data_IF_001003121750
#
_entry.id   IF_001003121750
#
_cell.length_a   1.000
_cell.length_b   1.000
_cell.length_c   1.000
_cell.angle_alpha   90.00
_cell.angle_beta   90.00
_cell.angle_gamma   90.00
#
_symmetry.space_group_name_H-M   'P 1'
#
loop_
_entity.id
_entity.type
_entity.pdbx_description
1 polymer ?
#
# COMPACT_ATOMS: atom_id res chain seq x y z
N UNK A 1 -15.01 -4.79 7.56
CA UNK A 1 -13.64 -4.60 8.27
C UNK A 1 -14.01 -3.62 8.60
N UNK A 2 -12.86 -3.32 10.04
CA UNK A 2 -13.00 -2.13 10.43
C UNK A 2 -11.37 -1.70 10.16
N UNK A 3 -10.96 -0.10 9.91
CA UNK A 3 -9.92 0.27 9.09
C UNK A 3 -8.96 0.59 10.82
N UNK A 4 -7.86 0.92 10.68
CA UNK A 4 -7.05 1.07 11.90
C UNK A 4 -5.91 2.42 11.69
N UNK A 5 -5.76 3.27 12.58
CA UNK A 5 -5.61 4.28 12.27
C UNK A 5 -3.98 4.23 13.54
N UNK A 6 -2.49 3.88 12.66
CA UNK A 6 -1.61 3.75 13.99
C UNK A 6 -0.41 4.23 12.93
N UNK A 7 0.56 5.13 13.81
CA UNK A 7 1.82 5.69 13.55
C UNK A 7 2.69 4.57 12.56
N UNK A 8 2.99 4.59 11.66
CA UNK A 8 3.99 3.86 11.17
C UNK A 8 5.35 4.50 11.08
N UNK A 9 6.47 3.19 11.00
CA UNK A 9 8.04 3.66 10.70
C UNK A 9 8.46 3.44 9.84
N UNK A 10 9.11 4.24 8.83
CA UNK A 10 9.89 4.13 7.63
C UNK A 10 10.81 3.22 7.73
N UNK A 11 10.58 2.30 6.85
CA UNK A 11 11.88 1.64 6.83
C UNK A 11 13.03 1.77 5.64
N UNK A 12 12.32 1.88 4.22
CA UNK A 12 13.05 2.45 3.43
C UNK A 12 11.90 3.41 2.75
N UNK A 13 12.06 4.03 2.04
CA UNK A 13 11.54 4.72 0.81
C UNK A 13 12.77 5.62 -0.84
N UNK A 14 12.61 4.14 -1.49
CA UNK A 14 13.79 4.23 -2.98
C UNK A 14 12.99 5.32 -3.81
N UNK A 15 14.21 5.15 -4.31
CA UNK A 15 13.67 5.74 -6.15
C UNK A 15 13.10 4.90 -6.85
N UNK A 16 12.89 4.19 -7.20
CA UNK A 16 12.56 2.87 -8.73
C UNK A 16 12.54 3.33 -9.62
N UNK A 17 12.19 4.76 -9.98
CA UNK A 17 12.27 5.37 -11.73
C UNK A 17 11.91 6.62 -11.41
N UNK A 18 12.26 7.41 -12.24
CA UNK A 18 11.39 8.68 -12.59
C UNK A 18 10.17 8.84 -11.54
N UNK A 19 10.04 10.05 -10.69
CA UNK A 19 8.83 10.23 -10.17
C UNK A 19 7.81 8.92 -9.32
N UNK A 20 9.08 7.69 -9.43
CA UNK A 20 8.39 6.36 -8.60
C UNK A 20 9.34 5.96 -7.47
N UNK A 21 8.00 5.70 -6.41
CA UNK A 21 9.11 5.42 -5.17
C UNK A 21 8.11 4.17 -5.16
N UNK A 22 9.21 3.65 -4.06
CA UNK A 22 8.94 2.62 -3.31
C UNK A 22 9.19 2.53 -1.72
N UNK A 23 7.76 2.94 -0.99
CA UNK A 23 8.19 3.30 0.57
C UNK A 23 7.64 2.33 1.06
N UNK A 24 8.77 1.02 2.20
CA UNK A 24 8.79 0.76 2.63
C UNK A 24 8.20 0.44 4.98
N UNK A 25 7.41 -0.15 5.31
CA UNK A 25 7.09 0.62 6.31
C UNK A 25 6.42 -1.11 7.47
N UNK A 26 7.31 -0.52 8.73
CA UNK A 26 6.43 -1.65 9.81
C UNK A 26 5.05 -1.14 10.17
N UNK A 27 3.68 -2.32 9.99
CA UNK A 27 2.38 -2.36 10.37
C UNK A 27 2.40 -3.02 11.53
N UNK A 28 2.08 -2.48 12.67
CA UNK A 28 1.92 -3.15 13.58
C UNK A 28 1.07 -3.89 14.06
N UNK A 29 -0.12 -3.58 13.27
CA UNK A 29 -1.64 -3.93 13.80
C UNK A 29 -2.01 -5.20 12.49
N UNK A 30 -1.38 -6.53 12.98
CA UNK A 30 -1.18 -7.50 12.82
C UNK A 30 -3.15 -8.25 12.63
N UNK A 31 -3.90 -7.82 13.41
CA UNK A 31 -5.44 -7.91 13.37
C UNK A 31 -6.06 -7.42 12.02
N UNK A 32 -5.39 -5.99 11.44
CA UNK A 32 -6.13 -6.01 10.48
C UNK A 32 -4.85 -5.42 9.00
N UNK A 33 -4.51 -7.05 8.86
CA UNK A 33 -3.69 -6.95 7.51
C UNK A 33 -4.50 -7.00 6.14
N UNK A 34 -3.96 -6.11 5.90
CA UNK A 34 -4.52 -6.28 3.96
C UNK A 34 -4.04 -7.04 3.29
N UNK A 35 -5.21 -7.42 2.06
CA UNK A 35 -4.92 -8.25 1.29
C UNK A 35 -4.77 -7.55 -0.30
N UNK A 36 -4.89 -8.01 -0.94
CA UNK A 36 -4.99 -7.66 -2.60
C UNK A 36 -5.97 -6.65 -2.89
N UNK A 37 -5.39 -6.02 -3.42
CA UNK A 37 -7.09 -4.53 -4.27
C UNK A 37 -7.55 -3.87 -2.66
N UNK A 38 -7.08 -3.64 -1.61
CA UNK A 38 -7.12 -2.68 -0.70
C UNK A 38 -5.99 -1.61 -0.64
N UNK A 39 -6.09 -0.53 0.05
CA UNK A 39 -5.65 0.71 -0.17
C UNK A 39 -5.50 1.36 1.43
N UNK A 40 -4.63 2.09 1.57
CA UNK A 40 -3.95 2.89 2.91
C UNK A 40 -4.35 4.67 2.48
N UNK A 41 -4.86 5.09 3.55
CA UNK A 41 -4.44 6.56 3.49
C UNK A 41 -3.06 7.11 4.16
N UNK A 42 -2.19 7.80 3.29
CA UNK A 42 -0.60 8.27 4.43
C UNK A 42 -1.01 9.40 4.39
N UNK A 43 -0.46 9.70 5.65
CA UNK A 43 -0.44 11.21 5.94
C UNK A 43 0.92 11.59 6.51
N UNK A 44 2.07 12.70 5.95
CA UNK A 44 3.30 12.42 6.70
C UNK A 44 3.77 14.19 7.37
N UNK A 45 2.20 14.67 7.32
CA UNK A 45 2.28 15.95 7.91
C UNK A 45 1.43 16.41 8.70
N UNK A 46 1.55 17.54 9.03
CA UNK A 46 0.55 18.13 10.13
C UNK A 46 -1.11 18.24 9.67
N UNK A 47 -1.70 18.59 11.09
CA UNK A 47 -2.82 18.72 10.63
C UNK A 47 -3.54 20.30 9.97
N UNK A 48 -2.70 20.69 10.30
CA UNK A 48 -3.00 22.62 9.66
C UNK A 48 -2.09 22.63 8.44
N UNK A 49 -1.04 21.48 8.24
CA UNK A 49 -0.60 21.73 7.13
C UNK A 49 -1.60 21.32 5.46
N UNK A 50 -1.26 21.81 4.41
CA UNK A 50 -1.93 21.33 3.49
C UNK A 50 -0.72 19.76 2.57
N UNK A 51 -1.62 19.02 1.81
CA UNK A 51 -3.11 18.92 2.04
C UNK A 51 -3.91 18.70 2.65
N UNK A 52 -5.20 19.14 3.12
CA UNK A 52 -6.01 18.69 3.41
C UNK A 52 -6.22 17.47 3.67
N UNK A 53 -6.59 16.81 2.42
CA UNK A 53 -6.31 15.33 3.01
C UNK A 53 -5.59 14.12 2.76
N UNK A 54 -5.06 12.86 3.39
CA UNK A 54 -4.28 12.14 3.34
C UNK A 54 -4.39 11.58 2.11
N UNK A 55 -3.34 10.91 1.21
CA UNK A 55 -3.13 10.38 0.19
C UNK A 55 -3.41 8.75 0.03
N UNK A 56 -4.74 8.40 -0.14
CA UNK A 56 -5.15 7.14 -0.70
C UNK A 56 -3.79 6.16 -1.77
N UNK A 57 -3.26 5.34 -1.14
CA UNK A 57 -2.52 4.73 -1.68
C UNK A 57 -2.55 3.15 -1.80
N UNK A 58 -2.73 2.52 -2.74
CA UNK A 58 -2.98 0.87 -2.81
C UNK A 58 -1.46 0.28 -2.18
N UNK A 59 -2.06 -0.68 -1.59
CA UNK A 59 -1.32 -1.69 -1.16
C UNK A 59 -0.40 -2.64 -2.32
N UNK A 60 0.89 -2.24 -2.59
CA UNK A 60 1.88 -3.11 -3.33
C UNK A 60 2.43 -4.73 -2.97
N UNK A 61 2.67 -4.60 -1.79
CA UNK A 61 3.27 -5.63 -1.19
C UNK A 61 2.69 -5.93 0.27
N UNK A 62 2.35 -6.93 0.90
CA UNK A 62 1.95 -7.27 2.38
C UNK A 62 2.93 -8.58 2.71
N UNK A 63 3.62 -8.31 3.58
CA UNK A 63 4.85 -9.35 4.26
C UNK A 63 4.52 -9.79 5.53
N UNK A 64 3.74 -11.21 5.97
CA UNK A 64 2.92 -11.05 7.16
C UNK A 64 4.42 -11.53 8.22
N UNK A 65 5.73 -12.29 7.75
CA UNK A 65 6.65 -12.50 8.34
C UNK A 65 7.48 -11.02 9.28
N UNK A 66 7.73 -9.96 8.51
CA UNK A 66 8.20 -9.11 8.75
C UNK A 66 7.01 -7.92 9.19
N UNK A 67 5.76 -8.43 9.41
CA UNK A 67 5.02 -7.26 9.47
C UNK A 67 5.57 -6.15 8.31
N UNK A 68 5.49 -6.09 7.39
CA UNK A 68 5.86 -4.81 6.52
C UNK A 68 4.77 -4.94 5.16
N UNK A 69 4.74 -3.54 5.11
CA UNK A 69 3.84 -3.18 3.78
C UNK A 69 4.26 -2.10 3.16
N UNK A 70 4.59 -2.59 1.69
CA UNK A 70 5.46 -1.56 0.71
C UNK A 70 4.35 -0.73 -0.12
N UNK A 71 4.52 0.24 -0.45
CA UNK A 71 3.46 1.18 -1.03
C UNK A 71 4.62 2.00 -2.28
N UNK A 72 4.17 1.19 -3.57
CA UNK A 72 4.56 1.57 -5.01
C UNK A 72 3.65 2.87 -5.32
N UNK A 73 4.41 4.25 -5.14
CA UNK A 73 3.56 5.18 -5.93
C UNK A 73 4.15 6.24 -6.71
N UNK A 74 3.37 7.46 -7.04
CA UNK A 74 3.91 8.57 -8.60
C UNK A 74 4.05 8.95 -7.44
N UNK A 75 5.37 10.51 -7.78
CA UNK A 75 4.71 12.29 -6.80
C UNK A 75 4.46 12.83 -7.96
N UNK A 76 3.55 13.16 -7.81
CA UNK A 76 2.38 14.00 -9.11
C UNK A 76 1.47 15.16 -8.31
N UNK A 77 1.86 15.23 -6.77
CA UNK A 77 1.34 16.77 -6.49
C UNK A 77 1.99 16.57 -4.99
N UNK A 78 1.56 18.15 -4.04
CA UNK A 78 2.02 18.00 -2.80
C UNK A 78 1.94 17.06 -1.82
N UNK A 79 1.18 16.11 -1.61
CA UNK A 79 0.94 15.48 -0.88
C UNK A 79 2.14 14.37 -0.82
N UNK A 80 2.22 13.53 -2.40
CA UNK A 80 3.31 12.82 -2.78
C UNK A 80 4.59 13.33 -2.35
N UNK A 81 4.96 14.42 -2.86
CA UNK A 81 5.54 15.10 -2.59
C UNK A 81 6.53 15.29 -1.25
N UNK A 82 5.08 15.53 -0.08
CA UNK A 82 5.81 15.28 1.69
C UNK A 82 6.34 14.20 1.47
N UNK A 83 5.36 12.63 0.95
CA UNK A 83 5.50 11.64 1.61
C UNK A 83 7.26 10.97 0.98
N UNK A 84 6.82 11.70 -0.37
CA UNK A 84 8.98 11.34 -0.90
C UNK A 84 10.02 11.70 0.16
N UNK A 85 9.47 12.76 0.82
CA UNK A 85 10.82 13.11 1.80
C UNK A 85 10.72 12.12 3.11
N UNK A 86 10.10 11.49 3.15
CA UNK A 86 10.16 10.00 4.42
C UNK A 86 11.51 9.49 4.45
N UNK A 87 12.13 9.80 5.41
CA UNK A 87 13.37 9.03 5.90
C UNK A 87 13.49 8.17 6.24
N UNK A 88 14.40 6.72 6.45
CA UNK A 88 14.78 5.57 7.30
C UNK A 88 14.10 6.09 8.85
N UNK A 89 13.25 5.56 9.52
CA UNK A 89 13.11 5.73 11.12
C UNK A 89 11.83 7.33 10.98
N UNK A 90 11.84 7.52 10.13
CA UNK A 90 10.45 8.22 9.99
C UNK A 90 9.65 7.71 10.52
N UNK A 91 8.52 8.36 11.28
CA UNK A 91 7.05 7.79 11.36
C UNK A 91 6.22 8.87 11.03
N UNK A 92 4.86 8.11 10.32
CA UNK A 92 4.38 8.68 10.00
C UNK A 92 2.38 8.03 10.19
N UNK A 93 1.59 9.01 9.89
CA UNK A 93 0.11 8.53 10.05
C UNK A 93 -0.36 7.33 9.29
N UNK A 94 -0.71 6.18 9.17
CA UNK A 94 -1.30 5.18 7.89
C UNK A 94 -2.66 4.66 8.64
N UNK A 95 -3.61 4.71 7.64
CA UNK A 95 -4.90 4.32 8.22
C UNK A 95 -5.53 3.59 7.42
N UNK A 96 -5.61 1.97 7.47
CA UNK A 96 -6.37 1.29 6.96
C UNK A 96 -6.27 -0.50 7.44
N UNK A 97 -6.54 -0.72 6.38
CA UNK A 97 -6.80 -1.63 5.20
C UNK A 97 -8.29 -0.78 4.87
N UNK A 98 -8.70 -0.40 3.76
CA UNK A 98 -9.77 0.32 3.46
C UNK A 98 -9.79 -0.59 1.79
N UNK A 99 -11.58 -1.10 1.34
CA UNK A 99 -11.91 -1.17 0.81
C UNK A 99 -11.92 -2.40 0.53
N UNK A 100 -12.99 -3.24 -0.37
CA UNK A 100 -13.14 -4.17 -0.10
C UNK A 100 -12.01 -5.40 -1.01
N UNK A 101 -11.38 -5.05 -1.55
CA UNK A 101 -10.33 -5.69 -2.49
C UNK A 101 -10.84 -6.91 -3.64
N UNK A 102 -9.93 -7.80 -3.65
CA UNK A 102 -10.19 -8.78 -4.37
C UNK A 102 -10.50 -10.09 -3.77
N UNK A 103 -12.05 -10.46 -3.97
CA UNK A 103 -12.07 -11.85 -3.64
C UNK A 103 -11.30 -12.79 -3.94
N UNK A 104 -10.06 -13.23 -3.91
CA UNK A 104 -8.92 -14.26 -4.39
C UNK A 104 -9.68 -15.94 -4.26
N UNK A 105 -10.19 -16.28 -2.86
CA UNK A 105 -10.44 -17.43 -3.47
C UNK A 105 -11.79 -17.55 -3.87
N UNK A 106 -13.21 -16.83 -4.21
CA UNK A 106 -13.74 -17.05 -5.01
C UNK A 106 -13.31 -16.88 -6.61
N UNK A 107 -12.32 -16.24 -7.09
CA UNK A 107 -11.89 -15.81 -8.45
C UNK A 107 -11.37 -17.62 -8.62
N UNK A 108 -10.39 -17.70 -7.70
CA UNK A 108 -9.72 -19.11 -7.84
C UNK A 108 -10.92 -20.44 -8.04
N UNK A 109 -11.68 -20.37 -7.68
CA UNK A 109 -13.05 -21.37 -7.25
C UNK A 109 -13.87 -21.57 -8.52
N UNK A 110 -13.83 -20.24 -9.29
CA UNK A 110 -14.26 -19.98 -10.53
C UNK A 110 -13.69 -20.31 -11.73
N UNK A 111 -12.77 -19.76 -11.61
CA UNK A 111 -11.87 -19.68 -13.14
C UNK A 111 -10.19 -20.16 -13.03
N UNK A 112 -9.70 -21.31 -13.71
CA UNK A 112 -8.91 -21.75 -14.32
C UNK A 112 -7.57 -20.75 -14.86
N UNK A 113 -7.94 -20.11 -15.60
CA UNK A 113 -6.85 -19.34 -16.00
C UNK A 113 -7.43 -17.69 -15.90
N UNK A 114 -6.23 -16.97 -15.43
CA UNK A 114 -6.61 -15.63 -14.77
C UNK A 114 -5.63 -15.15 -15.87
N UNK A 115 -5.67 -13.84 -15.79
CA UNK A 115 -4.81 -12.66 -16.23
C UNK A 115 -5.02 -11.46 -15.65
N UNK A 116 -3.99 -11.06 -14.94
CA UNK A 116 -3.75 -9.69 -14.55
C UNK A 116 -3.24 -8.23 -15.07
N UNK A 117 -3.91 -7.25 -15.15
CA UNK A 117 -3.80 -6.44 -16.87
C UNK A 117 -3.58 -5.13 -15.38
N UNK A 118 -2.52 -4.62 -15.93
CA UNK A 118 -2.14 -3.74 -14.91
C UNK A 118 -1.34 -2.13 -16.05
N UNK A 119 -1.54 -0.98 -16.20
CA UNK A 119 -0.97 0.08 -17.09
C UNK A 119 -0.85 1.56 -16.24
N UNK A 120 0.80 1.78 -15.94
CA UNK A 120 1.02 2.41 -15.60
C UNK A 120 1.29 2.62 -14.09
N UNK A 121 1.17 3.43 -12.67
CA UNK A 121 0.62 3.33 -11.73
C UNK A 121 -0.39 2.55 -11.03
N UNK A 122 -1.34 2.23 -11.85
CA UNK A 122 -2.18 0.67 -11.90
C UNK A 122 -1.31 -0.66 -11.67
N UNK A 123 -0.05 -1.04 -11.90
CA UNK A 123 -0.12 -1.84 -11.78
C UNK A 123 0.47 -2.02 -10.32
N UNK A 124 0.73 -1.31 -9.56
CA UNK A 124 1.34 -1.16 -8.17
C UNK A 124 0.41 -2.50 -7.65
N UNK A 125 -1.14 -2.34 -7.31
CA UNK A 125 -1.89 -3.10 -6.65
C UNK A 125 -1.63 -4.52 -7.09
N UNK A 126 -1.13 -4.95 -8.14
CA UNK A 126 -1.27 -5.95 -9.12
C UNK A 126 -0.46 -7.60 -8.49
N UNK A 127 0.90 -6.64 -7.94
CA UNK A 127 2.04 -7.78 -7.42
C UNK A 127 1.59 -8.67 -6.19
N UNK A 128 0.63 -7.71 -5.42
CA UNK A 128 -0.23 -8.70 -3.93
C UNK A 128 -0.90 -9.50 -4.74
N UNK A 129 -2.07 -8.93 -5.84
CA UNK A 129 -3.20 -9.96 -6.15
C UNK A 129 -2.84 -11.25 -6.80
N UNK A 130 -1.31 -10.56 -7.68
CA UNK A 130 -0.36 -11.93 -8.12
C UNK A 130 -0.04 -13.30 -7.50
N UNK A 131 0.80 -12.53 -6.08
CA UNK A 131 0.93 -13.53 -5.06
C UNK A 131 -0.24 -14.25 -4.45
N UNK A 132 -1.02 -13.43 -4.12
CA UNK A 132 -2.04 -13.62 -3.79
C UNK A 132 -3.37 -15.12 -4.63
N UNK A 133 -2.92 -14.70 -5.77
CA UNK A 133 -3.51 -15.75 -6.99
C UNK A 133 -2.34 -17.24 -7.00
N UNK A 134 -1.22 -16.51 -7.07
CA UNK A 134 -0.57 -17.90 -6.71
C UNK A 134 -0.31 -18.73 -5.38
N UNK A 135 -0.70 -18.14 -4.55
CA UNK A 135 -0.73 -19.01 -3.28
C UNK A 135 -1.87 -19.49 -3.33
N UNK A 136 -3.03 -19.13 -3.86
CA UNK A 136 -4.25 -20.01 -3.91
C UNK A 136 -4.38 -21.10 -4.84
N UNK A 137 -3.13 -21.37 -5.48
CA UNK A 137 -3.35 -22.34 -6.42
C UNK A 137 -3.42 -21.86 -7.69
#
# INVERSE_FOLDING_TARGET
MRAACCEATVLRNEVIAPDIRLLTVVWPDRDHAPHAGQFFTLRSWGADEAPFLSRPISVHRWNPDSSTIEFLYQVVGEGTEKLAQLKQQDAFQLTGPMGNGFDVPEIVSKYKKIAVVGGGIGTAPMYQLTRELAAAG
#
